data_IF_534421118446
#
_entry.id   IF_534421118446
#
_cell.length_a   1.000
_cell.length_b   1.000
_cell.length_c   1.000
_cell.angle_alpha   90.00
_cell.angle_beta   90.00
_cell.angle_gamma   90.00
#
_symmetry.space_group_name_H-M   'P 1'
#
loop_
_entity.id
_entity.type
_entity.pdbx_description
1 polymer ?
#
# COMPACT_ATOMS: atom_id res chain seq x y z
N UNK A 1 7.67 13.06 62.40
CA UNK A 1 5.78 12.80 62.70
C UNK A 1 5.06 13.43 61.86
N UNK A 2 4.21 12.35 61.49
CA UNK A 2 3.13 12.41 60.61
C UNK A 2 3.44 13.42 58.99
N UNK A 3 2.68 12.44 58.28
CA UNK A 3 1.76 11.50 57.57
C UNK A 3 2.03 11.57 55.91
N UNK A 4 2.22 10.48 55.32
CA UNK A 4 1.08 9.60 54.81
C UNK A 4 0.56 9.73 53.55
N UNK A 5 0.91 9.55 52.88
CA UNK A 5 -0.06 9.03 51.55
C UNK A 5 0.22 10.46 50.26
N UNK A 6 1.15 10.31 49.14
CA UNK A 6 0.84 10.96 47.90
C UNK A 6 1.68 10.15 46.81
N UNK A 7 1.31 9.55 45.76
CA UNK A 7 1.98 9.51 44.63
C UNK A 7 1.54 10.60 43.67
N UNK A 8 2.41 11.89 44.04
CA UNK A 8 2.91 12.66 43.35
C UNK A 8 4.14 12.85 43.01
N UNK A 9 4.58 12.35 41.90
CA UNK A 9 5.58 13.04 41.10
C UNK A 9 6.11 14.69 41.17
N UNK A 10 5.85 14.67 42.05
CA UNK A 10 6.38 16.31 41.96
C UNK A 10 8.08 16.26 41.43
N UNK A 11 8.33 16.87 40.21
CA UNK A 11 9.54 16.92 39.56
C UNK A 11 10.93 17.29 40.66
N UNK A 12 11.44 16.39 41.30
CA UNK A 12 12.66 16.28 41.68
C UNK A 12 14.05 16.47 40.86
N UNK A 13 14.03 18.25 40.77
CA UNK A 13 15.14 18.43 40.05
C UNK A 13 16.22 18.07 41.09
N UNK A 14 17.09 17.45 40.62
CA UNK A 14 18.14 17.18 41.79
C UNK A 14 19.13 18.38 41.67
N UNK A 15 19.43 18.97 42.77
CA UNK A 15 20.33 19.83 43.03
C UNK A 15 21.66 20.12 41.88
N UNK A 16 22.30 19.41 40.98
CA UNK A 16 22.86 18.80 40.30
C UNK A 16 22.23 19.19 38.84
N UNK A 17 20.89 19.77 38.97
CA UNK A 17 20.51 19.80 37.28
C UNK A 17 19.85 18.91 36.77
N UNK A 18 20.28 17.29 37.55
CA UNK A 18 19.65 16.38 36.82
C UNK A 18 18.21 16.03 37.04
N UNK A 19 17.51 15.38 35.80
CA UNK A 19 15.85 14.56 36.18
C UNK A 19 16.03 13.41 36.75
N UNK A 20 15.18 12.76 37.77
CA UNK A 20 15.08 10.90 37.85
C UNK A 20 14.97 10.37 37.19
N UNK A 21 16.09 9.65 36.60
CA UNK A 21 15.88 8.62 35.90
C UNK A 21 14.44 8.03 35.02
N UNK A 22 13.43 9.02 34.83
CA UNK A 22 12.22 8.51 34.41
C UNK A 22 11.43 8.77 32.70
N UNK A 23 11.41 8.33 31.78
CA UNK A 23 10.60 9.34 30.69
C UNK A 23 10.05 10.40 30.68
N UNK A 24 9.95 11.65 30.78
CA UNK A 24 9.26 12.72 30.87
C UNK A 24 8.08 12.57 30.03
N UNK A 25 7.03 12.77 30.56
CA UNK A 25 5.28 11.78 30.29
C UNK A 25 4.94 12.64 28.76
N UNK A 26 4.56 11.98 27.84
CA UNK A 26 3.55 12.36 26.59
C UNK A 26 2.55 14.18 26.81
N UNK A 27 2.42 13.73 27.84
CA UNK A 27 1.02 15.36 28.13
C UNK A 27 2.48 16.52 28.70
N UNK A 28 3.25 16.45 28.81
CA UNK A 28 4.56 17.44 29.44
C UNK A 28 5.77 17.49 28.17
N UNK A 29 5.06 17.11 26.67
CA UNK A 29 6.52 17.05 25.65
C UNK A 29 7.52 16.06 25.77
N UNK A 30 7.32 15.40 26.86
CA UNK A 30 8.48 14.13 26.89
C UNK A 30 8.17 12.82 25.85
N UNK A 31 8.68 11.59 26.24
CA UNK A 31 7.95 10.13 25.81
C UNK A 31 7.79 9.20 25.87
N UNK A 32 7.91 9.59 27.56
CA UNK A 32 7.39 8.83 28.31
C UNK A 32 8.42 7.47 28.81
N UNK A 33 9.09 7.52 28.08
CA UNK A 33 10.08 6.21 28.30
C UNK A 33 11.86 6.38 28.46
N UNK A 34 12.38 5.59 28.60
CA UNK A 34 13.96 5.70 28.89
C UNK A 34 14.59 5.02 27.83
N UNK A 35 13.87 3.92 26.96
CA UNK A 35 14.57 3.41 25.74
C UNK A 35 13.79 3.88 24.39
N UNK A 36 14.37 3.80 23.40
CA UNK A 36 13.81 4.20 21.94
C UNK A 36 12.44 3.00 21.17
N UNK A 37 12.24 1.84 21.79
CA UNK A 37 11.27 1.35 21.23
C UNK A 37 9.99 1.33 22.15
N UNK A 38 9.88 2.01 23.40
CA UNK A 38 8.57 2.44 24.49
C UNK A 38 8.25 4.30 23.96
N UNK A 39 9.75 4.62 23.53
CA UNK A 39 9.45 5.90 23.11
C UNK A 39 8.72 6.44 21.62
N UNK A 40 8.49 5.15 21.00
CA UNK A 40 8.20 5.22 19.69
C UNK A 40 6.54 4.76 19.99
N UNK A 41 6.35 3.59 20.72
CA UNK A 41 5.04 3.24 20.89
C UNK A 41 4.19 4.16 21.99
N UNK A 42 4.97 5.37 23.02
CA UNK A 42 3.93 6.57 23.61
C UNK A 42 4.13 7.70 22.54
N UNK A 43 4.78 7.52 22.06
CA UNK A 43 4.35 8.92 20.13
C UNK A 43 3.47 8.09 19.42
N UNK A 44 3.00 6.87 19.72
CA UNK A 44 2.20 6.02 17.70
C UNK A 44 3.23 6.70 16.65
N UNK A 45 4.41 6.48 16.71
CA UNK A 45 5.47 6.41 15.28
C UNK A 45 6.14 5.29 15.07
N UNK A 46 5.78 4.37 14.01
CA UNK A 46 6.21 3.90 13.61
C UNK A 46 7.78 3.44 13.30
N UNK A 47 8.51 2.56 13.75
CA UNK A 47 9.93 2.59 12.96
C UNK A 47 9.77 2.27 11.72
N UNK A 48 11.30 2.61 10.99
CA UNK A 48 10.73 2.37 9.23
C UNK A 48 10.96 0.80 9.30
N UNK A 49 11.26 0.24 10.53
CA UNK A 49 11.22 -1.57 9.85
C UNK A 49 10.01 -2.07 10.39
N UNK A 50 9.15 -1.51 11.46
CA UNK A 50 8.01 -1.62 11.63
C UNK A 50 6.93 -1.27 10.70
N UNK A 51 7.58 -0.13 10.13
CA UNK A 51 6.42 0.42 8.50
C UNK A 51 6.59 -0.65 7.05
N UNK A 52 8.53 -1.24 7.51
CA UNK A 52 8.68 -1.93 6.19
C UNK A 52 8.60 -3.38 6.82
N UNK A 53 8.20 -3.51 7.81
CA UNK A 53 7.71 -5.10 8.13
C UNK A 53 6.36 -5.57 7.49
N UNK A 54 5.31 -4.35 7.46
CA UNK A 54 4.28 -4.13 5.80
C UNK A 54 4.80 -3.95 4.60
N UNK A 55 5.67 -3.79 4.51
CA UNK A 55 6.21 -3.90 3.07
C UNK A 55 7.31 -5.63 2.85
N UNK A 56 7.39 -6.39 3.85
CA UNK A 56 8.00 -7.58 3.74
C UNK A 56 6.28 -8.62 3.25
N UNK A 57 5.49 -8.32 3.66
CA UNK A 57 4.21 -8.77 2.45
C UNK A 57 4.43 -8.06 0.84
N UNK A 58 5.34 -7.44 0.68
CA UNK A 58 4.71 -6.63 -0.86
C UNK A 58 5.39 -7.17 -1.53
N UNK A 59 6.85 -8.46 -1.02
CA UNK A 59 7.89 -9.13 -2.02
C UNK A 59 6.83 -10.75 -1.92
N UNK A 60 6.09 -10.71 -0.87
CA UNK A 60 5.10 -11.73 -0.56
C UNK A 60 4.18 -11.60 -1.48
N UNK A 61 3.39 -10.53 -2.09
CA UNK A 61 2.08 -9.91 -2.36
C UNK A 61 2.74 -9.95 -3.86
N UNK A 62 3.34 -9.41 -3.95
CA UNK A 62 4.14 -9.70 -5.65
C UNK A 62 3.81 -11.05 -6.16
N UNK A 63 3.91 -12.05 -5.54
CA UNK A 63 4.38 -13.60 -5.88
C UNK A 63 3.37 -14.12 -5.28
N UNK A 64 1.93 -13.92 -5.03
CA UNK A 64 0.66 -14.46 -4.48
C UNK A 64 -0.25 -13.35 -5.04
N UNK A 65 -0.50 -12.54 -5.97
CA UNK A 65 -1.80 -12.10 -6.55
C UNK A 65 -3.04 -13.09 -6.93
N UNK A 66 -3.38 -13.62 -5.95
CA UNK A 66 -4.55 -14.81 -6.63
C UNK A 66 -5.60 -13.22 -5.47
N UNK A 67 -7.19 -13.66 -5.94
CA UNK A 67 -8.06 -12.54 -5.54
C UNK A 67 -8.28 -12.56 -4.34
N UNK A 68 -7.76 -13.43 -3.10
CA UNK A 68 -7.93 -13.50 -1.88
C UNK A 68 -6.73 -12.63 -1.06
N UNK A 69 -5.28 -12.53 -1.82
CA UNK A 69 -4.20 -11.38 -1.44
C UNK A 69 -5.16 -10.09 -1.41
N UNK A 70 -5.71 -9.19 -2.08
CA UNK A 70 -6.29 -7.89 -2.00
C UNK A 70 -7.41 -7.90 -0.77
N UNK A 71 -8.00 -9.20 -0.27
CA UNK A 71 -8.61 -8.90 0.61
C UNK A 71 -7.95 -8.53 2.08
N UNK A 72 -6.75 -9.25 2.35
CA UNK A 72 -5.64 -9.00 3.51
C UNK A 72 -5.05 -7.80 3.66
N UNK A 73 -5.23 -6.77 1.88
CA UNK A 73 -4.46 -5.67 2.08
C UNK A 73 -5.35 -4.57 2.59
N UNK A 74 -6.63 -5.31 2.73
CA UNK A 74 -8.08 -3.81 3.44
C UNK A 74 -7.95 -3.32 1.72
N UNK A 75 -7.79 -3.96 0.44
CA UNK A 75 -8.49 -3.68 -0.58
C UNK A 75 -9.41 -4.06 -1.47
N UNK A 76 -10.17 -3.57 -1.94
CA UNK A 76 -11.95 -4.00 -3.04
C UNK A 76 -10.94 -3.63 -4.39
N UNK A 77 -11.22 -4.69 -5.39
CA UNK A 77 -10.98 -4.71 -6.20
C UNK A 77 -12.29 -4.32 -7.50
N UNK A 78 -12.15 -3.52 -8.11
CA UNK A 78 -13.14 -3.20 -9.19
C UNK A 78 -13.26 -4.07 -10.14
N UNK A 79 -13.99 -4.86 -10.47
CA UNK A 79 -13.57 -5.41 -11.75
C UNK A 79 -14.01 -4.57 -12.90
N UNK A 80 -13.68 -3.87 -13.78
CA UNK A 80 -13.56 -2.98 -14.97
C UNK A 80 -13.90 -3.50 -16.35
N UNK A 81 -13.41 -4.66 -16.81
CA UNK A 81 -13.27 -5.12 -17.98
C UNK A 81 -13.34 -6.41 -17.90
N UNK A 82 -13.82 -7.48 -18.59
CA UNK A 82 -13.84 -9.19 -18.67
C UNK A 82 -13.82 -9.29 -19.88
N UNK A 83 -13.23 -10.18 -20.66
CA UNK A 83 -13.31 -10.89 -22.04
C UNK A 83 -12.15 -11.23 -22.78
N UNK A 84 -11.96 -11.60 -24.03
CA UNK A 84 -10.33 -12.21 -24.15
C UNK A 84 -9.84 -10.90 -25.24
N UNK A 85 -8.69 -10.54 -25.18
CA UNK A 85 -7.89 -9.44 -26.23
C UNK A 85 -6.87 -9.70 -26.04
N UNK A 86 -5.86 -10.19 -27.40
CA UNK A 86 -4.85 -10.43 -27.56
C UNK A 86 -4.34 -10.01 -28.91
N UNK A 87 -5.12 -8.89 -29.50
CA UNK A 87 -4.45 -8.10 -30.20
C UNK A 87 -4.18 -6.48 -30.03
N UNK A 88 -3.59 -5.63 -31.29
CA UNK A 88 -2.99 -4.31 -31.10
C UNK A 88 -4.09 -3.44 -31.16
N UNK A 89 -5.56 -4.22 -31.63
CA UNK A 89 -6.42 -3.03 -31.57
C UNK A 89 -6.93 -2.17 -30.38
N UNK A 90 -7.78 -0.80 -30.55
CA UNK A 90 -8.35 -0.09 -29.34
C UNK A 90 -9.24 -0.69 -28.56
N UNK A 91 -8.77 -0.98 -27.72
CA UNK A 91 -10.27 -1.69 -26.23
C UNK A 91 -10.87 -0.27 -25.39
N UNK A 92 -12.04 -0.06 -25.94
CA UNK A 92 -12.35 0.83 -25.17
C UNK A 92 -13.08 0.16 -23.48
N UNK A 93 -12.62 1.09 -22.49
CA UNK A 93 -13.70 0.09 -21.19
C UNK A 93 -14.88 0.84 -20.79
N UNK A 94 -15.54 -0.10 -20.35
CA UNK A 94 -17.04 0.69 -19.70
C UNK A 94 -16.76 2.22 -18.65
N UNK A 95 -15.48 1.64 -18.24
CA UNK A 95 -15.35 2.95 -16.97
C UNK A 95 -13.90 3.71 -17.54
N UNK A 96 -13.72 4.74 -16.95
CA UNK A 96 -12.38 5.18 -16.46
C UNK A 96 -11.19 4.68 -15.67
N UNK A 97 -9.70 4.34 -16.01
CA UNK A 97 -9.11 3.58 -15.17
C UNK A 97 -7.70 4.79 -15.07
N UNK A 98 -7.87 5.93 -15.75
CA UNK A 98 -7.34 7.31 -15.58
C UNK A 98 -7.18 7.38 -13.90
N UNK A 99 -5.49 7.56 -13.28
CA UNK A 99 -5.96 8.51 -11.74
C UNK A 99 -6.09 6.85 -10.82
N UNK A 100 -6.14 5.61 -11.24
CA UNK A 100 -6.20 4.58 -10.36
C UNK A 100 -5.23 3.43 -10.44
N UNK A 101 -5.43 3.23 -9.15
CA UNK A 101 -4.01 2.09 -9.53
C UNK A 101 -4.52 0.37 -10.05
N UNK A 102 -3.77 -0.05 -11.37
CA UNK A 102 -4.67 -1.07 -12.09
C UNK A 102 -3.95 -2.18 -11.64
N UNK A 103 -5.14 -3.52 -12.27
CA UNK A 103 -3.85 -4.47 -12.14
C UNK A 103 -4.56 -5.40 -13.52
N UNK A 104 -3.83 -6.20 -14.12
CA UNK A 104 -4.82 -7.10 -15.12
C UNK A 104 -4.15 -8.65 -14.98
N UNK A 105 -5.23 -9.56 -15.42
CA UNK A 105 -5.49 -11.00 -15.75
C UNK A 105 -5.28 -10.98 -17.04
N UNK A 106 -4.31 -12.28 -17.25
CA UNK A 106 -3.88 -12.82 -18.30
C UNK A 106 -4.38 -14.42 -18.23
N UNK A 107 -4.42 -14.67 -19.45
CA UNK A 107 -5.20 -16.16 -19.85
C UNK A 107 -3.67 -16.82 -19.46
N UNK A 108 -4.74 -18.13 -19.23
CA UNK A 108 -3.40 -19.56 -18.90
C UNK A 108 -2.03 -19.19 -17.79
N UNK A 109 -2.50 -18.27 -17.21
CA UNK A 109 -1.80 -17.99 -15.36
C UNK A 109 -2.70 -17.39 -14.52
N UNK A 110 -3.19 -18.11 -12.88
CA UNK A 110 -3.43 -17.82 -12.14
C UNK A 110 -3.12 -16.61 -11.21
N UNK A 111 -2.42 -15.88 -12.01
CA UNK A 111 -1.79 -14.72 -11.72
C UNK A 111 -1.91 -13.20 -12.33
N UNK A 112 -2.63 -12.12 -11.19
CA UNK A 112 -2.21 -11.27 -12.03
C UNK A 112 -0.99 -10.21 -12.55
N UNK A 113 -1.01 -9.62 -12.85
CA UNK A 113 0.17 -8.23 -13.32
C UNK A 113 0.54 -7.47 -12.22
N UNK A 114 1.74 -7.01 -12.34
CA UNK A 114 2.37 -5.98 -11.38
C UNK A 114 0.89 -4.90 -11.20
N UNK A 115 0.58 -4.25 -9.86
CA UNK A 115 -0.21 -3.02 -9.79
C UNK A 115 0.53 -2.07 -10.22
N UNK A 116 0.00 -1.11 -11.27
CA UNK A 116 0.68 0.17 -11.53
C UNK A 116 -0.21 1.51 -11.29
N UNK A 117 -0.15 2.29 -11.52
CA UNK A 117 -0.66 3.81 -11.22
C UNK A 117 -1.10 3.72 -13.03
N UNK A 118 -1.90 4.24 -13.37
CA UNK A 118 -2.33 4.54 -14.84
C UNK A 118 -2.31 5.86 -14.83
N UNK A 119 -1.31 7.04 -15.16
CA UNK A 119 -2.32 8.31 -15.74
C UNK A 119 -2.60 8.04 -17.38
N UNK A 120 -3.47 9.06 -17.83
CA UNK A 120 -4.19 9.36 -19.01
C UNK A 120 -2.97 10.05 -20.17
N UNK A 121 -2.84 9.69 -21.12
CA UNK A 121 -1.87 9.85 -22.45
C UNK A 121 -0.50 9.42 -21.66
N UNK A 122 -0.39 8.84 -21.16
CA UNK A 122 0.94 7.79 -20.69
C UNK A 122 0.95 6.54 -21.13
N UNK A 123 1.80 5.83 -21.54
CA UNK A 123 1.77 4.19 -22.10
C UNK A 123 2.70 3.93 -20.52
N UNK A 124 1.18 2.70 -19.86
CA UNK A 124 1.44 2.15 -19.19
C UNK A 124 2.01 0.52 -19.30
N UNK A 125 2.97 0.02 -18.28
CA UNK A 125 3.48 -1.22 -18.54
C UNK A 125 2.89 -2.00 -16.95
N UNK A 126 2.70 -3.69 -17.14
CA UNK A 126 2.36 -4.30 -16.32
C UNK A 126 3.12 -5.37 -16.34
N UNK A 127 3.76 -5.77 -15.54
CA UNK A 127 4.61 -7.06 -15.56
C UNK A 127 4.70 -8.53 -14.44
N UNK A 128 4.40 -9.83 -15.40
CA UNK A 128 3.99 -10.94 -14.89
C UNK A 128 4.98 -12.10 -15.12
N UNK A 129 4.84 -13.01 -14.33
CA UNK A 129 5.98 -14.23 -14.46
C UNK A 129 6.15 -14.55 -15.91
N UNK A 130 6.86 -14.42 -16.17
CA UNK A 130 7.23 -14.82 -18.03
C UNK A 130 6.98 -13.65 -18.97
N UNK A 131 6.14 -12.45 -18.47
CA UNK A 131 6.43 -11.35 -19.52
C UNK A 131 5.96 -9.82 -19.17
N UNK A 132 5.65 -9.29 -19.87
CA UNK A 132 4.91 -8.04 -19.48
C UNK A 132 3.54 -7.62 -20.74
N UNK A 133 3.04 -6.80 -20.58
CA UNK A 133 1.67 -6.28 -21.17
C UNK A 133 1.82 -4.85 -21.02
N UNK A 134 1.66 -4.16 -22.00
CA UNK A 134 1.90 -2.55 -22.84
C UNK A 134 0.88 -1.90 -23.05
N UNK A 135 -0.15 -0.72 -23.05
CA UNK A 135 -0.51 0.00 -23.61
C UNK A 135 -0.74 1.32 -23.16
N UNK A 136 -1.07 2.00 -24.26
CA UNK A 136 -1.22 3.73 -24.54
C UNK A 136 -2.80 3.82 -23.87
N UNK A 137 -2.75 4.65 -22.87
CA UNK A 137 -4.27 5.48 -22.12
C UNK A 137 -4.56 6.52 -22.93
N UNK A 138 -5.68 7.01 -23.30
CA UNK A 138 -5.98 8.40 -24.22
C UNK A 138 -6.31 8.96 -23.23
N UNK A 139 -6.78 10.10 -23.83
CA UNK A 139 -6.94 11.52 -22.99
C UNK A 139 -8.52 11.05 -22.08
N UNK A 140 -9.13 10.47 -22.72
CA UNK A 140 -10.85 9.67 -22.06
C UNK A 140 -10.70 8.85 -21.00
N UNK A 141 -9.85 8.27 -20.41
CA UNK A 141 -8.79 7.72 -19.68
C UNK A 141 -9.47 6.10 -19.69
N UNK A 142 -9.96 5.89 -20.75
CA UNK A 142 -10.58 4.24 -21.09
C UNK A 142 -10.34 3.99 -22.04
N UNK A 143 -9.99 4.72 -23.30
CA UNK A 143 -9.35 3.85 -24.33
C UNK A 143 -8.27 3.84 -24.15
N UNK A 144 -7.80 2.32 -24.79
CA UNK A 144 -6.61 1.72 -24.36
C UNK A 144 -6.08 0.95 -25.76
N UNK A 145 -5.14 1.65 -26.46
CA UNK A 145 -4.66 1.58 -27.59
C UNK A 145 -2.79 1.53 -27.43
N UNK A 146 -2.33 0.61 -28.77
CA UNK A 146 -1.00 0.51 -28.65
C UNK A 146 -0.72 -0.51 -28.07
N UNK A 147 -1.34 -1.70 -28.02
CA UNK A 147 -0.96 -2.61 -27.17
C UNK A 147 0.13 -3.61 -27.74
N UNK A 148 1.22 -4.37 -26.53
CA UNK A 148 2.00 -4.62 -26.61
C UNK A 148 2.28 -6.12 -25.43
N UNK A 149 1.47 -6.72 -26.36
CA UNK A 149 1.18 -8.39 -25.25
C UNK A 149 1.87 -9.25 -25.39
N UNK A 150 2.66 -9.58 -24.58
CA UNK A 150 3.62 -11.26 -24.55
C UNK A 150 2.74 -12.38 -25.38
N UNK A 151 3.44 -12.84 -26.37
CA UNK A 151 2.41 -13.90 -27.28
C UNK A 151 2.27 -14.93 -26.61
N UNK A 152 0.52 -15.41 -26.70
CA UNK A 152 0.23 -16.35 -26.14
C UNK A 152 -0.38 -16.00 -24.42
N UNK A 153 -0.11 -14.73 -24.40
CA UNK A 153 -0.92 -14.20 -22.79
C UNK A 153 -2.26 -13.28 -23.55
N UNK A 154 -2.69 -13.38 -23.68
CA UNK A 154 -4.31 -12.46 -23.78
C UNK A 154 -4.75 -11.65 -22.49
N UNK A 155 -5.11 -10.32 -22.62
CA UNK A 155 -5.82 -10.16 -21.56
C UNK A 155 -6.98 -11.08 -21.11
N UNK A 156 -7.55 -11.15 -20.29
CA UNK A 156 -8.91 -11.79 -19.59
C UNK A 156 -9.59 -11.08 -18.93
N UNK A 157 -8.94 -9.93 -18.21
CA UNK A 157 -9.19 -8.70 -17.32
C UNK A 157 -8.58 -7.90 -16.75
N UNK A 158 -9.34 -6.52 -16.54
CA UNK A 158 -9.30 -5.27 -15.99
C UNK A 158 -9.49 -4.85 -14.98
N UNK A 159 -8.88 -4.50 -13.49
CA UNK A 159 -9.22 -4.24 -12.60
C UNK A 159 -8.55 -3.15 -11.93
N UNK A 160 -10.00 -2.24 -10.98
CA UNK A 160 -8.78 -1.47 -9.86
C UNK A 160 -8.84 -1.75 -8.78
N UNK A 161 -7.64 -0.75 -8.03
CA UNK A 161 -7.62 -1.48 -6.70
C UNK A 161 -8.32 -0.03 -5.71
N UNK A 162 -9.01 -0.55 -4.80
CA UNK A 162 -9.52 0.71 -4.14
C UNK A 162 -9.36 0.22 -2.73
N UNK A 163 -8.77 1.01 -2.26
CA UNK A 163 -8.49 1.28 -0.27
C UNK A 163 -9.73 1.14 0.42
N UNK A 164 -9.65 0.33 1.26
CA UNK A 164 -11.24 0.20 2.36
C UNK A 164 -10.88 1.57 2.95
N UNK A 165 -12.12 2.43 2.72
CA UNK A 165 -11.75 4.27 3.52
C UNK A 165 -12.00 3.30 5.41
N UNK A 166 -11.31 2.64 6.11
CA UNK A 166 -11.59 2.44 7.90
C UNK A 166 -12.09 4.10 8.49
N UNK A 167 -13.44 3.91 8.66
CA UNK A 167 -14.38 4.39 9.31
C UNK A 167 -13.76 4.47 10.87
#
# INVERSE_FOLDING_TARGET
MRRGGDDSIIWQIHPDGNLEVGGVPVANGGTGATNPAAARVNLGVLSVDETNRNFATKTELSRKLDESAYSTLGCTIDEIWTGTHSSDRPLVLPREIAGHLVAIRHAGINEFSSVAFVPSRTRSTFLFRGGATTFFVDLDGKTLTDWIITPGRAITGIYILRGVDRS
#
